data_IF_151271853287
#
_entry.id   IF_151271853287
#
_cell.length_a   1.000
_cell.length_b   1.000
_cell.length_c   1.000
_cell.angle_alpha   90.00
_cell.angle_beta   90.00
_cell.angle_gamma   90.00
#
_symmetry.space_group_name_H-M   'P 1'
#
loop_
_entity.id
_entity.type
_entity.pdbx_description
1 polymer ?
#
# COMPACT_ATOMS: atom_id res chain seq x y z
N UNK A 1 4.86 -4.11 44.46
CA UNK A 1 4.83 -5.26 43.66
C UNK A 1 3.48 -4.61 42.02
N UNK A 2 5.25 -4.11 41.15
CA UNK A 2 4.43 -3.47 40.29
C UNK A 2 4.89 -4.67 38.87
N UNK A 3 3.74 -4.80 38.39
CA UNK A 3 3.76 -5.69 37.02
C UNK A 3 4.07 -4.72 35.98
N UNK A 4 4.25 -4.14 35.22
CA UNK A 4 4.71 -3.22 33.77
C UNK A 4 4.99 -4.24 33.13
N UNK A 5 3.66 -4.69 32.41
CA UNK A 5 3.41 -5.15 31.19
C UNK A 5 3.79 -4.37 30.24
N UNK A 6 4.41 -4.97 29.26
CA UNK A 6 5.09 -4.35 27.87
C UNK A 6 3.91 -3.88 27.06
N UNK A 7 3.46 -3.08 26.66
CA UNK A 7 2.44 -3.35 25.35
C UNK A 7 2.70 -4.13 24.27
N UNK A 8 1.60 -4.41 23.32
CA UNK A 8 1.86 -5.51 22.40
C UNK A 8 2.76 -4.91 21.38
N UNK A 9 2.70 -3.98 21.25
CA UNK A 9 3.29 -2.92 20.14
C UNK A 9 4.71 -3.00 20.41
N UNK A 10 5.12 -3.07 22.04
CA UNK A 10 6.45 -2.78 22.18
C UNK A 10 7.04 -4.00 22.30
N UNK A 11 6.38 -5.12 22.42
CA UNK A 11 7.02 -6.81 22.22
C UNK A 11 7.43 -7.05 20.93
N UNK A 12 6.33 -6.54 19.92
CA UNK A 12 6.11 -6.91 18.15
C UNK A 12 7.57 -5.98 18.17
N UNK A 13 7.97 -4.95 18.59
CA UNK A 13 8.88 -3.93 18.53
C UNK A 13 10.17 -4.71 18.81
N UNK A 14 10.14 -5.22 19.90
CA UNK A 14 11.66 -5.84 20.39
C UNK A 14 11.81 -7.31 19.60
N UNK A 15 10.62 -8.06 19.37
CA UNK A 15 11.36 -9.35 18.35
C UNK A 15 11.60 -8.64 17.07
N UNK A 16 11.33 -8.06 16.52
CA UNK A 16 12.17 -7.11 15.15
C UNK A 16 13.39 -7.02 15.73
N UNK A 17 14.02 -5.74 16.52
CA UNK A 17 15.30 -5.36 16.65
C UNK A 17 15.73 -6.63 16.99
N UNK A 18 15.33 -8.05 18.22
CA UNK A 18 16.14 -9.05 18.39
C UNK A 18 16.62 -9.84 17.23
N UNK A 19 15.62 -9.82 16.01
CA UNK A 19 15.73 -10.74 14.87
C UNK A 19 16.48 -10.30 14.01
N UNK A 20 16.97 -8.71 14.27
CA UNK A 20 17.28 -8.16 13.05
C UNK A 20 18.96 -7.91 13.67
N UNK A 21 19.28 -7.91 14.81
CA UNK A 21 20.83 -7.78 16.07
C UNK A 21 21.08 -9.41 15.42
N UNK A 22 20.37 -10.36 15.95
CA UNK A 22 20.64 -11.85 15.38
C UNK A 22 21.28 -11.92 13.87
N UNK A 23 20.24 -11.39 13.06
CA UNK A 23 21.24 -11.61 10.95
C UNK A 23 21.89 -11.40 11.15
N UNK A 24 22.33 -9.41 11.83
CA UNK A 24 23.41 -8.66 11.65
C UNK A 24 24.95 -9.23 12.01
N UNK A 25 24.48 -10.19 13.52
CA UNK A 25 26.10 -10.85 14.30
C UNK A 25 25.87 -11.84 13.47
N UNK A 26 25.26 -13.00 12.88
CA UNK A 26 24.96 -14.28 12.19
C UNK A 26 25.97 -13.58 10.59
N UNK A 27 25.68 -12.25 10.00
CA UNK A 27 26.75 -11.54 9.03
C UNK A 27 27.59 -11.38 9.14
N UNK A 28 27.98 -10.77 10.14
CA UNK A 28 29.72 -10.64 10.87
C UNK A 28 30.02 -12.18 11.07
N UNK A 29 29.88 -12.79 11.85
CA UNK A 29 30.27 -13.94 12.21
C UNK A 29 30.74 -15.00 10.71
N UNK A 30 29.83 -14.73 10.02
CA UNK A 30 29.84 -15.58 8.27
C UNK A 30 30.80 -14.41 7.86
N UNK A 31 31.08 -13.37 7.39
CA UNK A 31 32.10 -12.66 6.59
C UNK A 31 33.42 -12.66 7.53
N UNK A 32 33.70 -12.82 8.77
CA UNK A 32 35.11 -13.24 9.31
C UNK A 32 35.24 -14.61 9.12
N UNK A 33 34.42 -15.54 9.01
CA UNK A 33 35.07 -16.90 8.60
C UNK A 33 35.80 -16.69 7.51
N UNK A 34 35.53 -15.74 6.74
CA UNK A 34 36.39 -16.14 5.10
C UNK A 34 37.70 -15.26 5.59
N UNK A 35 37.69 -14.53 6.52
CA UNK A 35 38.65 -13.09 6.91
C UNK A 35 39.58 -14.27 7.65
N UNK A 36 39.01 -15.15 8.38
CA UNK A 36 40.20 -16.25 9.51
C UNK A 36 40.62 -17.48 8.68
N UNK A 37 39.93 -18.03 7.57
CA UNK A 37 40.15 -18.96 6.77
C UNK A 37 41.74 -18.02 5.64
N UNK A 38 41.13 -16.87 5.51
CA UNK A 38 42.10 -16.50 4.22
C UNK A 38 43.90 -16.09 5.49
N UNK A 39 43.86 -15.56 6.76
CA UNK A 39 44.60 -15.53 7.41
C UNK A 39 45.42 -16.72 8.05
N UNK A 40 44.58 -17.63 7.96
CA UNK A 40 45.11 -19.17 8.22
C UNK A 40 46.10 -19.29 7.17
N UNK A 41 45.62 -19.41 6.16
CA UNK A 41 46.54 -20.09 4.72
C UNK A 41 47.20 -18.95 5.24
N UNK A 42 47.79 -17.93 5.18
CA UNK A 42 48.84 -16.73 5.27
C UNK A 42 49.72 -17.03 6.54
N UNK A 43 49.44 -17.85 7.51
CA UNK A 43 50.14 -18.13 8.75
C UNK A 43 50.73 -19.43 8.04
N UNK A 44 49.64 -20.53 7.38
CA UNK A 44 50.61 -22.03 6.94
C UNK A 44 51.80 -20.93 6.38
N UNK A 45 51.60 -20.23 4.88
CA UNK A 45 52.43 -20.17 4.12
C UNK A 45 53.87 -19.51 5.18
N UNK A 46 53.60 -18.42 6.00
CA UNK A 46 54.91 -17.90 6.76
C UNK A 46 55.85 -19.41 7.28
N UNK A 47 54.76 -20.01 7.72
CA UNK A 47 55.21 -21.17 8.73
C UNK A 47 55.92 -22.23 8.03
N UNK A 48 55.60 -22.46 6.82
CA UNK A 48 56.71 -23.35 5.84
C UNK A 48 57.61 -22.40 4.93
N UNK A 49 57.27 -20.96 4.90
CA UNK A 49 59.07 -20.73 5.04
C UNK A 49 59.54 -20.19 5.65
N UNK A 50 59.18 -20.10 6.85
CA UNK A 50 60.18 -20.54 8.13
C UNK A 50 60.71 -21.79 8.59
N UNK A 51 59.98 -22.89 8.18
CA UNK A 51 60.56 -24.31 8.23
C UNK A 51 61.54 -24.28 7.20
N UNK A 52 61.53 -23.86 5.73
CA UNK A 52 62.45 -24.27 5.14
C UNK A 52 63.54 -23.38 5.47
N UNK A 53 63.46 -22.21 5.99
CA UNK A 53 64.55 -21.43 6.86
C UNK A 53 65.50 -21.82 8.22
N UNK A 54 64.59 -22.87 8.80
CA UNK A 54 64.88 -23.22 9.61
C UNK A 54 65.84 -24.54 10.42
N UNK A 55 65.78 -24.95 8.86
CA UNK A 55 67.14 -26.31 8.51
C UNK A 55 68.46 -25.88 8.61
N UNK A 56 68.60 -24.09 8.54
CA UNK A 56 70.05 -23.84 8.71
C UNK A 56 70.17 -23.16 10.37
N UNK A 57 70.90 -23.41 11.19
CA UNK A 57 71.02 -22.58 12.40
C UNK A 57 70.66 -22.94 13.62
N UNK A 58 71.55 -22.87 14.77
CA UNK A 58 70.65 -23.65 15.90
C UNK A 58 70.41 -22.60 17.10
N UNK A 59 69.44 -22.33 18.05
CA UNK A 59 69.33 -22.30 19.35
C UNK A 59 69.06 -20.59 19.75
N UNK A 60 68.60 -20.49 20.84
CA UNK A 60 67.35 -20.47 21.54
C UNK A 60 66.37 -19.48 22.08
N UNK A 61 66.06 -19.08 22.99
CA UNK A 61 64.58 -18.94 23.14
C UNK A 61 63.86 -17.33 23.22
N UNK A 62 62.52 -17.54 22.94
CA UNK A 62 61.71 -16.20 23.70
C UNK A 62 60.34 -16.13 24.04
N UNK A 63 60.27 -16.16 25.25
CA UNK A 63 58.54 -16.09 25.64
C UNK A 63 58.84 -14.76 25.97
N UNK A 64 57.77 -14.01 24.81
CA UNK A 64 57.09 -12.76 25.51
C UNK A 64 56.01 -12.30 24.54
N UNK A 65 55.33 -13.36 23.38
CA UNK A 65 54.48 -12.48 22.80
C UNK A 65 52.84 -13.27 22.62
N UNK A 66 52.92 -13.54 23.77
CA UNK A 66 50.89 -14.13 24.72
C UNK A 66 50.13 -13.37 25.16
N UNK A 67 50.25 -12.86 25.75
CA UNK A 67 49.91 -11.75 26.46
C UNK A 67 49.48 -10.07 25.76
N UNK A 68 49.84 -9.63 24.98
CA UNK A 68 49.37 -8.48 24.21
C UNK A 68 48.26 -8.87 23.30
N UNK A 69 47.75 -10.13 22.90
CA UNK A 69 46.80 -10.36 21.77
C UNK A 69 45.51 -10.20 21.99
N UNK A 70 45.23 -10.84 23.81
CA UNK A 70 44.19 -11.44 24.37
C UNK A 70 43.74 -9.94 24.57
N UNK A 71 44.48 -8.28 25.12
CA UNK A 71 43.99 -7.39 25.72
C UNK A 71 43.29 -6.72 24.69
N UNK A 72 44.02 -6.45 23.44
CA UNK A 72 43.30 -6.11 22.32
C UNK A 72 41.73 -6.28 21.96
N UNK A 73 41.88 -7.47 22.02
CA UNK A 73 40.27 -8.29 21.26
C UNK A 73 39.88 -7.43 22.18
N UNK A 74 39.31 -7.86 23.97
CA UNK A 74 38.85 -7.58 24.57
C UNK A 74 38.68 -6.08 24.42
N UNK A 75 39.28 -4.95 24.37
CA UNK A 75 38.86 -3.56 23.91
C UNK A 75 38.08 -3.43 22.87
N UNK A 76 38.51 -3.87 22.07
CA UNK A 76 37.85 -3.74 20.85
C UNK A 76 36.18 -4.09 20.75
N UNK A 77 36.19 -5.29 21.50
CA UNK A 77 34.62 -5.72 21.55
C UNK A 77 33.55 -4.65 22.67
N UNK A 78 34.52 -4.09 23.82
CA UNK A 78 33.84 -2.72 24.47
C UNK A 78 33.54 -1.60 23.50
N UNK A 79 34.82 -1.10 22.79
CA UNK A 79 34.23 0.12 21.53
C UNK A 79 33.16 -0.23 20.81
N UNK A 80 33.44 -1.72 20.34
CA UNK A 80 31.95 -2.17 19.24
C UNK A 80 30.59 -1.66 20.74
N UNK A 81 30.72 -2.40 21.61
CA UNK A 81 29.50 -2.20 22.00
C UNK A 81 29.02 -1.48 22.43
N UNK A 82 30.36 -0.56 23.26
CA UNK A 82 29.23 1.13 23.22
C UNK A 82 28.79 1.80 22.14
N UNK A 83 29.78 1.54 20.89
CA UNK A 83 29.25 2.22 20.12
C UNK A 83 27.86 1.85 18.92
N UNK A 84 27.44 0.33 19.48
CA UNK A 84 26.15 0.15 19.25
C UNK A 84 25.13 0.46 20.37
N UNK A 85 25.56 0.66 21.41
CA UNK A 85 24.50 1.30 22.59
C UNK A 85 24.18 2.35 22.12
N UNK A 86 25.17 3.73 21.51
CA UNK A 86 24.85 4.88 21.61
C UNK A 86 23.82 5.32 20.31
N UNK A 87 24.65 4.35 19.42
CA UNK A 87 23.54 3.93 17.62
C UNK A 87 22.07 3.69 18.31
N UNK A 88 21.64 3.19 19.94
CA UNK A 88 20.31 3.24 20.30
C UNK A 88 19.67 4.19 20.65
N UNK A 89 20.08 4.98 21.35
CA UNK A 89 20.08 6.07 21.92
C UNK A 89 19.31 6.92 21.05
N UNK A 90 19.41 7.56 19.42
CA UNK A 90 18.52 8.11 18.71
C UNK A 90 17.28 7.44 18.22
N UNK A 91 16.70 6.60 18.14
CA UNK A 91 15.46 6.37 17.94
C UNK A 91 14.15 7.46 18.18
N UNK A 92 13.84 8.44 17.14
CA UNK A 92 12.88 8.89 17.36
C UNK A 92 11.89 7.79 16.78
N UNK A 93 10.70 7.45 17.15
CA UNK A 93 9.96 6.42 16.65
C UNK A 93 9.63 7.11 15.35
N UNK A 94 9.99 6.64 13.89
CA UNK A 94 9.32 6.44 12.67
C UNK A 94 7.94 6.35 12.82
N UNK A 95 6.67 7.31 12.59
CA UNK A 95 4.93 7.12 12.74
C UNK A 95 4.96 6.43 11.13
N UNK A 96 4.74 5.14 10.78
CA UNK A 96 3.81 5.09 9.45
C UNK A 96 3.09 5.13 9.56
N UNK A 97 2.41 6.68 8.44
CA UNK A 97 1.24 7.07 8.38
C UNK A 97 0.51 5.77 7.95
N UNK A 98 -0.97 5.44 8.38
CA UNK A 98 -1.75 4.90 7.85
C UNK A 98 -1.61 3.23 8.85
N UNK A 99 -0.63 3.54 10.09
CA UNK A 99 -0.64 2.43 11.24
C UNK A 99 -1.43 2.36 12.50
N UNK A 100 -1.95 3.64 12.79
CA UNK A 100 -2.25 3.93 13.74
C UNK A 100 -3.82 4.54 13.37
N UNK A 101 -5.00 4.36 13.96
CA UNK A 101 -6.20 4.65 13.83
C UNK A 101 -6.23 6.21 13.84
N UNK A 102 -7.14 6.68 12.88
CA UNK A 102 -7.53 8.43 13.00
C UNK A 102 -8.75 8.25 14.19
N UNK A 103 -9.00 9.17 15.39
CA UNK A 103 -10.08 8.88 16.07
C UNK A 103 -10.54 10.27 15.62
N UNK A 104 -11.88 10.22 15.43
CA UNK A 104 -12.56 11.88 15.03
C UNK A 104 -14.02 11.93 16.50
N UNK A 105 -14.19 13.79 16.39
CA UNK A 105 -14.81 13.89 17.19
C UNK A 105 -16.31 14.35 16.58
N UNK A 106 -17.58 14.75 17.16
CA UNK A 106 -18.82 14.44 16.43
C UNK A 106 -18.64 16.01 15.59
N UNK A 107 -19.11 15.95 14.57
CA UNK A 107 -18.97 17.72 13.50
C UNK A 107 -17.39 17.27 13.15
N UNK A 108 -16.38 16.73 13.38
CA UNK A 108 -15.26 16.55 12.40
C UNK A 108 -15.09 16.72 10.95
N UNK A 109 -14.44 17.06 10.24
CA UNK A 109 -14.33 17.11 8.97
C UNK A 109 -13.56 15.78 8.60
N UNK A 110 -14.46 14.83 7.46
CA UNK A 110 -13.59 13.80 7.02
C UNK A 110 -13.39 14.09 5.42
N UNK A 111 -12.50 14.15 4.96
CA UNK A 111 -11.48 14.59 3.86
C UNK A 111 -12.61 13.34 2.96
N UNK A 112 -13.00 13.51 1.75
CA UNK A 112 -12.65 12.79 0.41
C UNK A 112 -11.28 13.19 -0.42
N UNK A 113 -10.87 12.05 -0.55
CA UNK A 113 -10.09 11.92 -1.72
C UNK A 113 -10.27 11.36 -3.14
N UNK A 114 -10.03 11.72 -4.48
CA UNK A 114 -10.14 11.12 -5.63
C UNK A 114 -8.66 10.52 -5.86
N UNK A 115 -8.19 9.57 -6.48
CA UNK A 115 -6.88 8.36 -6.62
C UNK A 115 -6.95 8.67 -8.01
N UNK A 116 -8.08 7.82 -8.70
CA UNK A 116 -7.92 7.29 -10.35
C UNK A 116 -9.16 7.13 -10.64
N UNK A 117 -8.92 6.86 -12.27
CA UNK A 117 -9.89 6.20 -12.85
C UNK A 117 -9.22 4.92 -13.44
N UNK A 118 -10.26 3.67 -13.18
CA UNK A 118 -9.75 2.31 -14.22
C UNK A 118 -10.71 1.85 -15.11
N UNK A 119 -10.62 1.17 -15.90
CA UNK A 119 -11.15 0.29 -16.50
C UNK A 119 -10.38 -1.09 -16.79
N UNK A 120 -11.93 -1.80 -16.97
CA UNK A 120 -11.28 -3.52 -17.21
C UNK A 120 -11.62 -3.90 -18.58
N UNK A 121 -12.02 -2.74 -19.30
CA UNK A 121 -11.72 -2.86 -21.11
C UNK A 121 -10.44 -2.47 -21.48
N UNK A 122 -9.74 -1.22 -20.92
CA UNK A 122 -8.50 -0.46 -21.41
C UNK A 122 -7.46 -0.96 -20.64
N UNK A 123 -6.21 -0.55 -20.19
CA UNK A 123 -5.27 -0.95 -19.70
C UNK A 123 -4.81 0.65 -19.27
N UNK A 124 -5.17 1.68 -19.45
CA UNK A 124 -4.59 2.80 -19.27
C UNK A 124 -5.48 3.60 -18.12
N UNK A 125 -4.73 3.73 -16.34
CA UNK A 125 -5.51 4.41 -15.89
C UNK A 125 -5.74 6.51 -16.04
N UNK A 126 -6.47 6.69 -15.79
CA UNK A 126 -6.77 8.09 -15.93
C UNK A 126 -6.97 8.95 -14.40
N UNK A 127 -6.71 10.35 -14.29
CA UNK A 127 -6.78 11.10 -13.15
C UNK A 127 -8.04 11.85 -12.95
N UNK A 128 -8.58 11.69 -11.73
CA UNK A 128 -9.95 11.75 -11.80
C UNK A 128 -10.24 13.53 -12.41
N UNK A 129 -9.59 14.39 -12.26
CA UNK A 129 -10.33 15.49 -13.52
C UNK A 129 -9.73 15.56 -14.55
N UNK A 130 -9.49 14.17 -15.25
CA UNK A 130 -9.27 14.63 -16.41
C UNK A 130 -10.78 14.56 -17.24
N UNK A 131 -11.76 14.42 -16.43
CA UNK A 131 -13.06 14.47 -16.86
C UNK A 131 -13.38 15.84 -15.96
N UNK A 132 -14.03 16.77 -16.84
CA UNK A 132 -14.56 17.66 -15.64
C UNK A 132 -15.54 18.00 -15.12
N UNK A 133 -15.25 17.29 -13.89
CA UNK A 133 -16.01 16.81 -12.35
C UNK A 133 -15.64 18.32 -11.85
N UNK A 134 -16.60 18.39 -10.30
CA UNK A 134 -16.28 19.46 -9.83
C UNK A 134 -15.11 19.81 -8.90
N UNK A 135 -14.80 20.96 -9.27
CA UNK A 135 -13.23 21.61 -8.47
C UNK A 135 -13.86 21.85 -7.17
N UNK A 136 -12.75 22.17 -6.48
CA UNK A 136 -12.99 22.59 -5.02
C UNK A 136 -13.72 24.00 -4.90
N UNK A 137 -14.11 24.92 -4.21
CA UNK A 137 -14.83 26.55 -4.21
C UNK A 137 -13.36 26.60 -4.50
N UNK A 138 -12.22 26.75 -3.80
CA UNK A 138 -10.80 27.84 -3.74
C UNK A 138 -10.46 27.43 -5.59
N UNK A 139 -10.56 26.69 -6.18
CA UNK A 139 -10.31 26.53 -7.60
C UNK A 139 -8.70 25.50 -7.76
N UNK A 140 -8.37 25.42 -6.52
CA UNK A 140 -7.16 24.63 -6.18
C UNK A 140 -6.92 23.31 -6.17
N UNK A 141 -6.21 22.58 -6.82
CA UNK A 141 -6.35 20.77 -6.74
C UNK A 141 -5.00 20.86 -6.35
N UNK A 142 -4.94 20.11 -4.98
CA UNK A 142 -4.28 19.78 -4.04
C UNK A 142 -3.66 18.30 -3.89
N UNK A 143 -2.43 18.07 -4.37
CA UNK A 143 -2.27 16.95 -4.60
C UNK A 143 -1.52 16.46 -3.52
N UNK A 144 -1.90 15.23 -2.80
CA UNK A 144 -1.53 14.94 -1.51
C UNK A 144 -0.04 14.04 -1.88
N UNK A 145 1.25 13.84 -1.01
CA UNK A 145 2.66 12.98 -1.18
C UNK A 145 1.91 12.08 -1.43
N UNK A 146 2.82 11.25 -1.95
CA UNK A 146 2.30 9.62 -2.44
C UNK A 146 3.35 8.68 -1.25
N UNK A 147 3.84 7.54 -0.96
CA UNK A 147 4.33 6.79 -0.51
C UNK A 147 4.87 6.23 -1.83
N UNK A 148 5.78 5.43 -1.61
CA UNK A 148 6.60 4.67 -2.95
C UNK A 148 5.70 3.36 -3.90
N UNK A 149 4.88 2.93 -2.77
CA UNK A 149 4.07 2.07 -3.08
C UNK A 149 2.74 2.90 -4.33
N UNK A 150 2.03 4.06 -3.93
CA UNK A 150 1.17 4.56 -4.12
C UNK A 150 1.85 5.25 -5.45
N UNK A 151 3.06 5.68 -5.54
CA UNK A 151 3.88 6.18 -6.79
C UNK A 151 4.29 5.08 -7.55
N UNK A 152 4.07 3.66 -7.29
CA UNK A 152 4.51 2.44 -8.38
C UNK A 152 3.31 1.98 -8.82
N UNK A 153 2.21 2.20 -7.92
CA UNK A 153 0.84 1.95 -9.15
C UNK A 153 0.44 3.37 -9.54
N UNK A 154 1.20 4.07 -9.98
CA UNK A 154 0.55 5.17 -10.37
C UNK A 154 -0.72 5.82 -10.09
N UNK A 155 -0.68 6.26 -9.26
CA UNK A 155 -2.04 6.95 -8.21
C UNK A 155 -1.68 8.14 -8.23
N UNK A 156 -2.36 8.84 -8.27
CA UNK A 156 -2.71 10.39 -7.93
C UNK A 156 -3.83 11.31 -7.60
N UNK A 157 -3.21 10.80 -5.89
CA UNK A 157 -4.09 10.97 -4.85
C UNK A 157 -4.50 13.20 -4.91
N UNK A 158 -5.49 13.44 -4.91
CA UNK A 158 -6.29 14.75 -5.12
C UNK A 158 -7.51 15.19 -4.16
N UNK A 159 -7.91 16.22 -3.75
CA UNK A 159 -9.04 16.94 -3.06
C UNK A 159 -9.78 16.99 -3.34
N UNK A 160 -11.13 16.87 -3.24
CA UNK A 160 -12.55 16.71 -3.86
C UNK A 160 -13.26 17.97 -2.76
N UNK A 161 -14.29 18.06 -3.48
CA UNK A 161 -15.09 19.30 -3.02
C UNK A 161 -16.31 18.67 -1.94
N UNK A 162 -16.14 17.49 -1.54
CA UNK A 162 -17.16 16.78 -0.68
C UNK A 162 -16.37 17.23 0.07
N UNK A 163 -18.22 17.65 1.03
CA UNK A 163 -17.84 18.46 2.54
C UNK A 163 -18.69 17.16 3.43
N UNK A 164 -17.75 16.67 4.12
CA UNK A 164 -18.57 15.35 5.38
C UNK A 164 -18.21 15.67 6.60
N UNK A 165 -19.30 15.99 7.57
CA UNK A 165 -19.06 16.37 8.79
C UNK A 165 -19.47 14.98 9.62
N UNK A 166 -18.95 14.69 10.44
CA UNK A 166 -18.68 12.97 11.68
C UNK A 166 -20.08 13.41 11.87
N UNK A 167 -21.02 11.85 12.27
CA UNK A 167 -22.43 11.74 12.24
C UNK A 167 -23.41 12.72 12.00
N UNK A 168 -23.30 13.86 10.87
CA UNK A 168 -24.00 14.83 10.22
C UNK A 168 -24.47 13.93 9.00
N UNK A 169 -25.35 13.12 8.83
CA UNK A 169 -26.34 12.90 7.85
C UNK A 169 -27.26 13.90 6.47
N UNK A 170 -26.70 13.49 5.64
CA UNK A 170 -26.86 14.89 5.05
C UNK A 170 -28.27 14.35 3.62
N UNK A 171 -28.93 14.22 3.52
CA UNK A 171 -30.24 13.63 2.47
C UNK A 171 -29.82 14.08 0.45
N UNK A 172 -29.29 15.20 0.59
CA UNK A 172 -29.09 15.93 -0.68
C UNK A 172 -28.13 17.39 -0.29
N UNK A 173 -27.15 16.74 -1.22
CA UNK A 173 -26.28 18.16 -1.23
C UNK A 173 -25.80 18.44 -3.00
N UNK A 174 -25.80 19.85 -3.40
CA UNK A 174 -25.14 19.84 -4.43
C UNK A 174 -24.14 20.32 -4.30
N UNK A 175 -23.35 19.56 -5.18
CA UNK A 175 -21.64 19.35 -5.22
C UNK A 175 -21.28 20.83 -5.98
N UNK A 176 -21.81 20.50 -7.77
CA UNK A 176 -21.74 21.83 -8.79
C UNK A 176 -22.43 21.31 -9.77
N UNK A 177 -22.92 22.36 -10.22
CA UNK A 177 -23.49 22.96 -11.70
C UNK A 177 -22.62 22.95 -12.55
N UNK A 178 -22.60 22.83 -13.59
CA UNK A 178 -21.76 22.42 -15.05
C UNK A 178 -22.26 22.53 -16.28
N UNK A 179 -22.56 23.04 -16.98
CA UNK A 179 -22.74 23.05 -18.28
C UNK A 179 -21.69 22.35 -19.19
N UNK A 180 -21.91 21.02 -19.95
CA UNK A 180 -20.79 20.36 -20.53
C UNK A 180 -21.02 20.87 -21.73
N UNK A 181 -20.14 20.91 -22.75
CA UNK A 181 -20.21 20.91 -24.25
C UNK A 181 -20.01 19.79 -24.87
N UNK A 182 -20.24 19.54 -26.21
CA UNK A 182 -20.15 18.53 -26.63
C UNK A 182 -18.34 17.69 -27.10
N UNK A 183 -17.09 18.39 -26.71
CA UNK A 183 -16.14 17.47 -26.65
C UNK A 183 -16.14 16.79 -25.11
N UNK A 184 -16.54 17.53 -24.23
CA UNK A 184 -16.96 16.44 -22.50
C UNK A 184 -17.53 15.88 -22.11
N UNK A 185 -18.91 15.96 -23.19
CA UNK A 185 -20.01 14.65 -23.62
C UNK A 185 -19.30 13.59 -24.17
N UNK A 186 -18.91 13.86 -25.32
CA UNK A 186 -18.23 13.06 -25.94
C UNK A 186 -17.28 12.07 -24.77
N UNK A 187 -16.07 13.00 -24.05
CA UNK A 187 -15.33 12.36 -23.21
C UNK A 187 -15.65 11.52 -22.17
N UNK A 188 -16.87 11.97 -21.01
CA UNK A 188 -17.76 10.98 -20.53
C UNK A 188 -18.31 9.89 -21.29
N UNK A 189 -18.85 10.16 -22.22
CA UNK A 189 -19.65 9.00 -22.95
C UNK A 189 -18.84 7.93 -23.62
N UNK A 190 -17.57 8.12 -24.09
CA UNK A 190 -16.62 7.29 -24.32
C UNK A 190 -15.87 6.76 -23.15
N UNK A 191 -15.57 7.48 -21.64
CA UNK A 191 -15.12 6.60 -20.36
C UNK A 191 -16.60 5.44 -20.40
N UNK A 192 -17.65 6.18 -20.09
CA UNK A 192 -18.64 5.07 -19.98
C UNK A 192 -18.59 3.86 -20.70
N UNK A 193 -18.71 3.88 -22.25
CA UNK A 193 -18.17 2.93 -22.81
C UNK A 193 -17.12 2.02 -22.29
N UNK A 194 -16.00 2.56 -22.13
CA UNK A 194 -15.09 1.76 -22.19
C UNK A 194 -15.09 0.83 -20.08
N UNK A 195 -16.13 1.45 -19.79
CA UNK A 195 -16.85 0.72 -18.05
C UNK A 195 -15.52 1.22 -17.06
N UNK A 196 -15.23 2.89 -17.70
CA UNK A 196 -14.58 3.42 -16.04
C UNK A 196 -15.11 3.39 -14.90
N UNK A 197 -14.48 3.10 -13.77
CA UNK A 197 -14.61 2.80 -12.36
C UNK A 197 -13.72 3.95 -11.62
N UNK A 198 -14.40 4.99 -11.04
CA UNK A 198 -13.73 5.72 -10.21
C UNK A 198 -13.21 5.25 -8.58
N UNK A 199 -11.87 5.91 -8.40
CA UNK A 199 -11.64 5.46 -7.42
C UNK A 199 -11.23 6.42 -6.27
N UNK A 200 -11.95 6.29 -4.96
CA UNK A 200 -12.01 7.58 -3.95
C UNK A 200 -11.69 6.98 -2.75
N UNK A 201 -11.06 7.94 -2.10
CA UNK A 201 -10.08 7.51 -0.33
C UNK A 201 -10.81 8.55 0.21
N UNK A 202 -11.34 7.80 1.85
CA UNK A 202 -11.71 8.47 2.84
C UNK A 202 -10.70 7.71 4.03
N UNK A 203 -10.44 8.62 5.54
CA UNK A 203 -9.56 7.95 5.92
C UNK A 203 -8.40 6.28 6.03
N UNK A 204 -8.46 6.43 4.59
CA UNK A 204 -7.19 5.66 3.76
C UNK A 204 -8.02 4.61 3.16
N UNK A 205 -9.24 4.46 3.21
CA UNK A 205 -10.05 3.16 2.78
C UNK A 205 -10.85 3.75 1.89
N UNK A 206 -10.66 2.73 1.01
CA UNK A 206 -11.53 3.20 -0.89
C UNK A 206 -12.62 3.22 -0.43
N UNK A 207 -13.33 3.84 -1.58
CA UNK A 207 -14.75 3.65 -1.85
C UNK A 207 -15.05 2.05 -2.46
N UNK A 208 -16.17 1.48 -2.07
CA UNK A 208 -16.58 0.31 -2.58
C UNK A 208 -18.03 0.77 -3.28
N UNK A 209 -18.81 -0.33 -4.16
CA UNK A 209 -19.61 -0.46 -3.81
C UNK A 209 -19.75 -1.77 -3.76
N UNK A 210 -21.55 -1.95 -2.82
CA UNK A 210 -22.40 -2.89 -2.25
C UNK A 210 -23.24 -3.82 -3.90
N UNK A 211 -22.55 -4.86 -3.95
CA UNK A 211 -24.18 -5.48 -5.11
C UNK A 211 -24.41 -6.73 -4.04
N UNK A 212 -26.31 -6.94 -4.36
CA UNK A 212 -25.98 -8.16 -4.02
C UNK A 212 -26.29 -9.16 -4.90
N UNK A 213 -25.63 -10.16 -4.55
CA UNK A 213 -25.92 -11.39 -5.52
C UNK A 213 -27.33 -12.14 -5.44
N UNK A 214 -28.37 -11.82 -6.62
CA UNK A 214 -29.61 -12.16 -6.78
C UNK A 214 -29.95 -13.90 -6.57
N UNK A 215 -28.52 -14.72 -6.80
CA UNK A 215 -28.87 -16.36 -6.83
C UNK A 215 -28.51 -17.00 -5.41
N UNK A 216 -27.11 -15.69 -4.71
CA UNK A 216 -26.70 -16.29 -3.11
C UNK A 216 -26.93 -15.41 -2.16
N UNK A 217 -27.66 -14.05 -2.64
CA UNK A 217 -28.30 -13.33 -1.57
C UNK A 217 -27.30 -12.87 -0.86
N UNK A 218 -25.65 -13.05 -0.75
CA UNK A 218 -24.50 -12.65 -0.09
C UNK A 218 -24.52 -11.10 -0.74
N UNK A 219 -23.60 -10.58 0.09
CA UNK A 219 -23.40 -9.06 -0.14
C UNK A 219 -21.81 -9.17 -1.31
N UNK A 220 -22.16 -8.42 -2.30
CA UNK A 220 -20.38 -8.65 -3.15
C UNK A 220 -19.99 -7.33 -3.43
N UNK A 221 -18.71 -6.94 -3.03
CA UNK A 221 -17.71 -5.66 -2.82
C UNK A 221 -17.13 -5.14 -4.05
N UNK A 222 -17.41 -4.22 -4.81
CA UNK A 222 -16.45 -3.95 -5.54
C UNK A 222 -15.59 -2.59 -5.55
N UNK A 223 -14.48 -2.55 -5.71
CA UNK A 223 -13.34 -1.56 -5.45
C UNK A 223 -14.01 -0.28 -6.41
N UNK A 224 -14.20 0.71 -6.06
CA UNK A 224 -14.69 2.32 -6.54
C UNK A 224 -16.02 1.98 -6.75
N UNK A 225 -16.51 2.88 -7.48
CA UNK A 225 -17.86 2.99 -8.45
C UNK A 225 -17.87 3.71 -9.81
N UNK A 226 -18.98 2.55 -10.86
CA UNK A 226 -19.21 3.00 -12.12
C UNK A 226 -19.36 4.50 -12.82
N UNK A 227 -18.40 5.05 -13.49
CA UNK A 227 -18.87 6.49 -13.70
C UNK A 227 -20.28 6.63 -14.56
N UNK A 228 -20.93 5.63 -14.62
CA UNK A 228 -22.39 5.22 -15.74
C UNK A 228 -22.60 4.13 -16.40
N UNK A 229 -23.30 3.94 -16.95
CA UNK A 229 -23.45 2.54 -17.63
C UNK A 229 -24.33 2.88 -19.00
N UNK A 230 -23.88 2.16 -19.87
CA UNK A 230 -24.43 1.75 -21.47
C UNK A 230 -25.24 0.96 -21.68
N UNK A 231 -26.90 1.58 -22.41
CA UNK A 231 -27.79 0.56 -22.57
C UNK A 231 -28.13 1.10 -24.25
N UNK A 232 -28.57 0.18 -25.02
CA UNK A 232 -29.06 -0.05 -26.22
C UNK A 232 -28.95 1.32 -27.02
N UNK A 233 -27.32 1.66 -27.08
CA UNK A 233 -27.31 2.72 -27.88
C UNK A 233 -27.47 3.94 -26.72
N UNK A 234 -28.00 4.60 -25.70
CA UNK A 234 -28.02 5.26 -24.82
C UNK A 234 -26.61 5.02 -23.40
N UNK A 235 -26.16 6.29 -23.17
CA UNK A 235 -25.32 6.53 -22.38
C UNK A 235 -25.71 7.26 -21.37
N UNK A 236 -25.91 7.01 -19.95
CA UNK A 236 -26.11 7.30 -18.50
C UNK A 236 -24.75 7.66 -17.77
N UNK A 237 -24.93 8.92 -17.10
CA UNK A 237 -24.17 8.90 -16.30
C UNK A 237 -24.48 9.37 -14.71
N UNK A 238 -23.73 8.71 -13.85
CA UNK A 238 -24.04 8.07 -12.64
C UNK A 238 -23.53 9.94 -12.21
N UNK A 239 -24.46 10.90 -11.79
CA UNK A 239 -24.41 12.08 -10.98
C UNK A 239 -24.88 12.63 -9.28
N UNK A 240 -25.36 11.82 -9.03
CA UNK A 240 -25.57 11.47 -7.91
C UNK A 240 -24.86 10.40 -7.50
N UNK A 241 -23.99 10.39 -6.14
CA UNK A 241 -23.38 9.56 -5.32
C UNK A 241 -24.02 9.78 -3.93
N UNK A 242 -24.75 8.71 -3.37
CA UNK A 242 -25.05 8.28 -1.80
C UNK A 242 -23.90 7.75 -0.96
N UNK A 243 -22.94 8.26 -1.00
CA UNK A 243 -22.06 7.62 0.17
C UNK A 243 -22.61 7.37 1.43
N UNK A 244 -22.35 6.21 1.70
CA UNK A 244 -22.26 5.53 3.04
C UNK A 244 -20.76 5.59 3.98
N UNK A 245 -20.87 6.17 5.14
CA UNK A 245 -19.77 6.00 6.41
C UNK A 245 -19.96 4.85 6.87
N UNK A 246 -19.31 3.98 7.37
CA UNK A 246 -19.67 2.84 8.57
C UNK A 246 -18.55 3.31 9.63
N UNK A 247 -18.75 3.43 10.70
CA UNK A 247 -18.25 3.93 12.23
C UNK A 247 -18.25 2.88 12.96
N UNK A 248 -16.98 2.76 13.85
CA UNK A 248 -17.42 2.02 14.84
C UNK A 248 -16.81 3.43 16.30
N UNK A 249 -18.03 3.35 17.05
CA UNK A 249 -17.97 4.19 18.16
C UNK A 249 -17.01 3.24 19.21
N UNK A 250 -15.82 4.39 19.68
CA UNK A 250 -14.75 3.78 20.88
C UNK A 250 -15.26 4.82 22.15
N UNK A 251 -16.04 4.23 22.77
CA UNK A 251 -16.71 5.20 24.56
C UNK A 251 -15.13 5.40 25.26
N UNK A 252 -15.06 6.41 25.52
CA UNK A 252 -13.78 7.07 26.76
C UNK A 252 -14.31 7.94 27.72
N UNK A 253 -13.90 7.98 28.62
CA UNK A 253 -14.25 8.66 29.97
C UNK A 253 -14.44 9.46 29.86
N UNK A 254 -14.35 10.94 28.62
CA UNK A 254 -14.69 12.55 28.67
C UNK A 254 -15.28 12.32 27.52
N UNK A 255 -15.47 12.24 26.33
CA UNK A 255 -16.30 11.85 25.08
C UNK A 255 -15.82 10.52 24.41
N UNK A 256 -16.75 10.43 23.40
CA UNK A 256 -16.85 9.04 22.69
C UNK A 256 -15.98 9.45 21.35
N UNK A 257 -15.09 8.76 20.90
CA UNK A 257 -14.85 9.26 19.83
C UNK A 257 -15.02 7.93 19.01
N UNK A 258 -14.66 8.32 17.59
CA UNK A 258 -15.37 7.39 16.09
C UNK A 258 -14.12 7.25 15.33
N UNK A 259 -14.15 6.00 14.82
CA UNK A 259 -13.24 5.37 13.88
C UNK A 259 -13.99 4.97 12.67
N UNK A 260 -13.50 5.06 11.33
CA UNK A 260 -13.99 5.21 10.27
C UNK A 260 -13.88 3.78 10.25
N UNK A 261 -14.34 2.74 9.66
CA UNK A 261 -14.39 1.08 9.39
C UNK A 261 -14.69 1.06 8.14
N UNK A 262 -15.47 1.75 7.13
CA UNK A 262 -15.97 1.46 6.18
C UNK A 262 -16.07 2.38 5.11
N UNK A 263 -16.51 2.62 3.99
CA UNK A 263 -16.81 3.73 3.29
C UNK A 263 -17.36 2.82 1.89
N UNK A 264 -18.75 3.38 2.38
CA UNK A 264 -19.68 2.85 0.71
C UNK A 264 -20.12 3.84 -0.45
N UNK A 265 -19.97 3.50 -1.54
CA UNK A 265 -20.93 4.70 -2.60
C UNK A 265 -21.72 3.71 -3.43
N UNK A 266 -22.70 4.39 -3.52
CA UNK A 266 -23.73 3.76 -4.52
C UNK A 266 -24.47 4.81 -5.44
N UNK A 267 -23.98 4.81 -7.03
CA UNK A 267 -23.61 5.67 -7.41
C UNK A 267 -25.09 6.09 -7.94
N UNK A 268 -25.75 6.98 -8.55
CA UNK A 268 -26.84 7.07 -9.31
C UNK A 268 -26.99 8.05 -10.00
N UNK A 269 -28.35 7.68 -11.09
CA UNK A 269 -28.42 8.79 -12.55
C UNK A 269 -30.03 9.72 -11.78
N UNK A 270 -29.57 11.00 -11.86
CA UNK A 270 -30.92 11.67 -11.61
C UNK A 270 -30.60 12.73 -12.43
N UNK A 271 -31.76 12.61 -13.48
CA UNK A 271 -31.84 13.98 -14.07
C UNK A 271 -31.96 15.32 -13.68
N UNK A 272 -31.45 16.23 -14.36
CA UNK A 272 -31.27 17.51 -13.46
C UNK A 272 -32.40 18.50 -13.57
N UNK A 273 -33.74 18.10 -13.74
CA UNK A 273 -34.78 18.87 -13.96
C UNK A 273 -35.51 17.98 -12.46
N UNK A 274 -35.27 17.21 -11.96
CA UNK A 274 -35.55 16.31 -10.74
C UNK A 274 -35.06 16.82 -9.34
N UNK A 275 -34.00 17.72 -9.55
CA UNK A 275 -33.56 18.17 -8.06
C UNK A 275 -33.68 19.97 -8.33
N UNK A 276 -34.61 20.15 -7.07
CA UNK A 276 -34.58 21.68 -6.94
C UNK A 276 -33.57 21.81 -5.86
N UNK A 277 -33.09 23.35 -6.31
CA UNK A 277 -32.02 24.43 -5.52
C UNK A 277 -32.97 24.36 -3.98
N UNK A 278 -32.27 24.46 -2.94
CA UNK A 278 -32.52 25.14 -1.75
C UNK A 278 -31.31 25.54 -0.76
N UNK A 279 -31.72 26.69 0.19
CA UNK A 279 -30.41 27.48 0.61
C UNK A 279 -29.31 26.48 1.10
N UNK A 280 -28.08 27.02 1.22
CA UNK A 280 -26.96 26.55 1.74
C UNK A 280 -26.59 25.19 1.27
N UNK A 281 -26.82 25.08 -0.24
CA UNK A 281 -25.93 23.95 -1.26
C UNK A 281 -27.11 22.78 -1.44
N UNK A 282 -28.10 22.73 -0.07
CA UNK A 282 -29.14 21.48 -0.29
C UNK A 282 -30.00 21.65 -1.44
N UNK A 283 -30.65 20.07 -1.43
CA UNK A 283 -31.74 20.12 -2.89
C UNK A 283 -32.53 19.61 -2.18
N UNK A 284 -33.82 19.06 -3.12
CA UNK A 284 -34.83 18.20 -2.85
C UNK A 284 -35.18 17.45 -4.17
N UNK A 285 -34.65 16.11 -3.87
CA UNK A 285 -34.86 15.30 -5.51
C UNK A 285 -36.83 14.90 -5.38
N UNK A 286 -37.31 15.08 -6.43
CA UNK A 286 -38.43 14.43 -6.66
C UNK A 286 -38.14 13.02 -7.01
N UNK A 287 -38.44 12.11 -6.09
CA UNK A 287 -39.11 10.96 -6.19
C UNK A 287 -39.93 10.74 -7.72
N UNK A 288 -40.89 11.35 -8.02
CA UNK A 288 -41.58 11.36 -9.17
C UNK A 288 -41.31 11.40 -10.22
N UNK A 289 -39.78 12.24 -10.46
CA UNK A 289 -39.27 12.33 -11.83
C UNK A 289 -38.10 11.94 -11.65
N UNK A 290 -37.86 10.62 -11.59
CA UNK A 290 -36.19 9.77 -11.82
C UNK A 290 -36.48 9.30 -12.46
N UNK A 291 -36.22 10.59 -14.04
CA UNK A 291 -35.75 10.16 -15.19
C UNK A 291 -34.23 10.28 -15.19
N UNK A 292 -33.47 8.94 -15.74
CA UNK A 292 -31.93 8.70 -15.99
C UNK A 292 -31.81 9.84 -16.68
N UNK A 293 -29.87 10.74 -16.64
CA UNK A 293 -29.48 11.86 -17.10
C UNK A 293 -28.58 11.25 -18.22
N UNK A 294 -29.40 11.43 -19.24
CA UNK A 294 -28.73 10.88 -20.53
C UNK A 294 -27.55 12.10 -21.59
N UNK A 295 -26.48 11.23 -21.57
CA UNK A 295 -25.60 12.59 -22.06
C UNK A 295 -26.00 11.85 -23.61
N UNK A 296 -27.02 13.28 -24.12
CA UNK A 296 -27.17 12.52 -25.27
C UNK A 296 -26.23 13.42 -26.25
N UNK A 297 -25.65 13.03 -27.41
CA UNK A 297 -24.73 13.73 -28.15
C UNK A 297 -25.22 14.68 -29.29
N UNK A 298 -25.85 15.76 -28.87
CA UNK A 298 -26.47 16.65 -29.98
C UNK A 298 -24.87 16.91 -30.53
N UNK A 299 -25.55 17.25 -31.68
CA UNK A 299 -24.75 18.14 -33.28
C UNK A 299 -24.72 19.37 -32.82
N UNK A 300 -26.00 19.84 -32.16
CA UNK A 300 -26.39 21.30 -32.05
C UNK A 300 -25.22 21.86 -30.84
N UNK A 301 -24.87 23.09 -30.78
CA UNK A 301 -23.98 23.46 -29.95
C UNK A 301 -24.16 23.89 -28.78
N UNK A 302 -25.67 23.32 -28.01
CA UNK A 302 -26.52 23.42 -26.92
C UNK A 302 -25.38 22.83 -25.98
N UNK A 303 -25.05 23.47 -24.73
CA UNK A 303 -24.05 22.90 -23.72
C UNK A 303 -24.97 22.07 -22.81
N UNK A 304 -25.03 21.16 -22.26
CA UNK A 304 -25.67 19.78 -21.72
C UNK A 304 -25.81 20.61 -20.04
N UNK A 305 -26.75 21.00 -19.44
CA UNK A 305 -26.78 21.58 -17.85
C UNK A 305 -26.60 20.06 -17.19
N UNK A 306 -25.57 20.09 -16.72
CA UNK A 306 -25.43 18.68 -15.39
C UNK A 306 -25.07 18.78 -13.92
N UNK A 307 -26.04 18.81 -12.96
CA UNK A 307 -25.47 19.16 -11.57
C UNK A 307 -24.88 17.51 -10.86
N UNK A 308 -24.45 17.85 -10.25
CA UNK A 308 -23.62 16.83 -9.47
C UNK A 308 -24.21 16.91 -8.30
N UNK A 309 -24.93 15.99 -7.42
CA UNK A 309 -25.60 15.59 -6.31
C UNK A 309 -25.04 14.67 -5.25
N UNK A 310 -25.19 14.83 -3.85
CA UNK A 310 -24.38 13.90 -2.99
C UNK A 310 -25.42 13.88 -2.07
N UNK A 311 -25.02 12.37 -1.01
CA UNK A 311 -25.89 12.03 0.02
C UNK A 311 -25.12 11.35 0.82
N UNK A 312 -24.78 11.63 2.56
CA UNK A 312 -24.38 10.94 3.56
C UNK A 312 -25.29 10.47 4.45
N UNK A 313 -24.65 8.92 4.64
CA UNK A 313 -25.72 8.70 5.53
C UNK A 313 -24.20 8.08 6.40
N UNK A 314 -24.30 7.86 7.88
CA UNK A 314 -23.40 7.40 9.05
C UNK A 314 -24.15 6.21 9.80
N UNK A 315 -22.93 4.75 9.66
CA UNK A 315 -24.04 3.48 9.88
C UNK A 315 -23.04 3.44 10.93
N UNK A 316 -23.71 3.32 12.00
CA UNK A 316 -23.06 2.18 13.54
C UNK A 316 -22.71 0.77 12.78
N UNK A 317 -21.30 0.37 13.45
CA UNK A 317 -21.03 -0.80 13.21
C UNK A 317 -20.01 -1.35 14.41
N UNK A 318 -21.29 -1.60 15.66
CA UNK A 318 -20.25 -2.05 16.84
C UNK A 318 -19.61 -2.92 16.65
N UNK A 319 -19.86 -4.20 16.13
CA UNK A 319 -18.90 -5.58 15.35
C UNK A 319 -17.58 -5.57 15.32
N UNK A 320 -17.88 -4.48 14.21
CA UNK A 320 -16.31 -4.56 12.84
C UNK A 320 -15.09 -3.72 14.04
N UNK A 321 -13.89 -4.03 14.29
CA UNK A 321 -13.18 -3.41 14.83
C UNK A 321 -12.15 -2.62 13.92
N UNK A 322 -11.94 -1.47 13.90
CA UNK A 322 -10.63 -0.84 13.39
C UNK A 322 -9.34 -1.45 12.56
N UNK A 323 -9.49 -2.65 13.43
CA UNK A 323 -7.91 -3.31 12.89
C UNK A 323 -8.44 -4.26 11.79
N UNK A 324 -9.62 -4.87 12.23
CA UNK A 324 -10.36 -5.63 10.73
C UNK A 324 -11.19 -4.64 9.49
N UNK A 325 -10.82 -3.49 9.99
CA UNK A 325 -11.81 -2.26 8.97
C UNK A 325 -11.31 -2.85 7.22
N UNK A 326 -10.17 -3.72 6.82
CA UNK A 326 -9.37 -3.71 5.75
C UNK A 326 -9.93 -4.72 5.23
N UNK A 327 -10.82 -5.85 5.92
CA UNK A 327 -11.06 -7.47 5.57
C UNK A 327 -11.85 -7.16 4.53
N UNK A 328 -13.31 -6.74 4.64
CA UNK A 328 -14.09 -6.51 3.79
C UNK A 328 -13.42 -5.85 2.35
N UNK A 329 -12.62 -5.49 1.95
CA UNK A 329 -12.01 -4.96 0.77
C UNK A 329 -10.95 -5.96 0.38
N UNK A 330 -10.13 -6.74 0.86
CA UNK A 330 -9.57 -7.45 0.76
C UNK A 330 -9.87 -9.07 0.22
N UNK A 331 -11.55 -9.01 0.66
CA UNK A 331 -12.22 -10.40 0.50
C UNK A 331 -12.32 -9.99 -1.59
N UNK A 332 -12.43 -8.70 -2.04
CA UNK A 332 -12.55 -8.53 -3.37
C UNK A 332 -12.00 -9.25 -4.08
N UNK A 333 -11.94 -10.21 -4.59
CA UNK A 333 -11.52 -10.78 -5.22
C UNK A 333 -11.51 -10.82 -6.80
N UNK A 334 -10.68 -10.63 -7.56
CA UNK A 334 -9.90 -10.05 -8.72
C UNK A 334 -9.57 -11.48 -9.49
N UNK A 335 -10.38 -12.31 -9.79
CA UNK A 335 -9.79 -13.63 -10.26
C UNK A 335 -8.81 -13.75 -11.16
N UNK A 336 -8.67 -12.68 -12.13
CA UNK A 336 -7.46 -12.68 -13.58
C UNK A 336 -6.42 -12.25 -12.96
N UNK A 337 -5.74 -12.14 -11.51
CA UNK A 337 -4.22 -11.67 -11.26
C UNK A 337 -3.79 -13.01 -10.64
N UNK A 338 -4.39 -13.98 -10.07
CA UNK A 338 -4.14 -14.66 -9.21
C UNK A 338 -3.28 -15.82 -10.23
N UNK A 339 -3.61 -15.99 -11.72
CA UNK A 339 -2.84 -17.50 -12.52
C UNK A 339 -1.74 -16.94 -12.50
N UNK A 340 -1.26 -15.41 -13.04
CA UNK A 340 -0.39 -14.63 -13.91
C UNK A 340 0.59 -14.49 -13.18
N UNK A 341 0.42 -14.12 -11.34
CA UNK A 341 1.18 -14.24 -10.40
C UNK A 341 2.03 -15.66 -10.04
N UNK A 342 0.99 -16.66 -10.30
CA UNK A 342 1.60 -18.25 -10.06
C UNK A 342 2.99 -18.49 -11.20
N UNK A 343 1.90 -18.35 -12.51
CA UNK A 343 3.03 -18.26 -13.54
C UNK A 343 4.39 -17.50 -13.85
N UNK A 344 4.37 -16.84 -13.28
CA UNK A 344 5.11 -15.96 -12.82
C UNK A 344 6.25 -16.02 -11.95
N UNK A 345 6.18 -16.39 -10.96
CA UNK A 345 6.79 -17.16 -9.46
C UNK A 345 7.33 -18.22 -9.98
N UNK A 346 6.52 -19.13 -10.57
CA UNK A 346 7.09 -20.45 -11.26
C UNK A 346 8.05 -20.50 -12.08
N UNK A 347 8.33 -19.34 -13.61
CA UNK A 347 9.29 -19.30 -14.07
C UNK A 347 10.38 -18.90 -13.28
N UNK A 348 10.10 -17.74 -12.43
CA UNK A 348 11.50 -17.03 -11.29
C UNK A 348 12.20 -18.31 -10.84
N UNK A 349 11.23 -19.25 -10.54
CA UNK A 349 11.81 -20.96 -9.46
C UNK A 349 12.73 -21.56 -10.22
N UNK A 350 12.28 -21.76 -11.74
CA UNK A 350 12.95 -22.58 -12.87
C UNK A 350 13.96 -22.24 -13.02
N UNK A 351 13.97 -20.51 -13.29
CA UNK A 351 15.32 -19.81 -13.84
C UNK A 351 16.46 -19.91 -12.73
N UNK A 352 15.75 -19.46 -11.57
CA UNK A 352 17.03 -19.68 -10.33
C UNK A 352 17.57 -21.15 -10.35
N UNK A 353 16.72 -22.30 -10.77
CA UNK A 353 17.04 -23.46 -9.96
C UNK A 353 17.97 -23.80 -10.77
N UNK A 354 17.97 -23.48 -12.46
CA UNK A 354 18.80 -23.82 -13.63
C UNK A 354 20.09 -22.92 -13.68
N UNK A 355 20.37 -21.84 -13.04
CA UNK A 355 21.21 -21.30 -12.85
C UNK A 355 22.50 -21.86 -11.86
N UNK A 356 21.56 -22.45 -10.80
CA UNK A 356 22.03 -23.09 -9.26
C UNK A 356 22.90 -24.44 -9.70
N UNK A 357 22.04 -25.18 -10.59
CA UNK A 357 22.00 -26.29 -10.85
C UNK A 357 23.71 -26.18 -11.96
N UNK A 358 23.76 -25.38 -12.85
CA UNK A 358 25.10 -24.70 -13.69
C UNK A 358 26.05 -24.73 -12.75
N UNK A 359 25.75 -23.72 -11.66
CA UNK A 359 27.38 -23.43 -11.06
C UNK A 359 27.30 -24.61 -10.28
N UNK A 360 26.53 -25.80 -9.92
CA UNK A 360 27.12 -26.93 -8.97
C UNK A 360 27.77 -27.69 -10.13
N UNK A 361 27.05 -27.80 -11.55
CA UNK A 361 27.59 -29.11 -11.94
C UNK A 361 29.24 -28.68 -12.63
N UNK A 362 29.20 -27.14 -13.08
CA UNK A 362 30.45 -26.21 -13.48
C UNK A 362 31.54 -26.67 -11.98
N UNK A 363 30.91 -26.56 -11.09
CA UNK A 363 32.08 -26.27 -9.65
C UNK A 363 32.34 -28.31 -9.36
N UNK A 364 31.48 -28.76 -9.64
CA UNK A 364 31.95 -30.34 -9.70
C UNK A 364 32.78 -30.75 -10.33
N UNK A 365 32.20 -30.15 -11.84
CA UNK A 365 33.36 -31.34 -13.35
C UNK A 365 34.74 -30.23 -13.01
N UNK A 366 34.83 -28.90 -11.81
CA UNK A 366 36.11 -28.74 -11.87
C UNK A 366 37.17 -29.53 -10.75
N UNK A 367 36.21 -29.77 -9.65
CA UNK A 367 36.50 -30.67 -8.38
C UNK A 367 37.39 -31.49 -9.01
N UNK A 368 36.24 -32.45 -9.62
CA UNK A 368 36.60 -34.02 -10.34
C UNK A 368 37.94 -33.90 -11.09
N UNK A 369 37.71 -33.06 -11.92
CA UNK A 369 39.40 -32.51 -12.72
C UNK A 369 40.54 -32.26 -11.78
N UNK A 370 40.25 -32.07 -10.81
CA UNK A 370 41.46 -31.59 -9.52
C UNK A 370 41.95 -32.76 -9.33
N UNK A 371 41.06 -33.45 -8.27
CA UNK A 371 40.70 -34.69 -7.75
C UNK A 371 41.83 -35.93 -8.71
N UNK A 372 41.45 -35.86 -9.70
CA UNK A 372 41.95 -37.09 -10.67
C UNK A 372 43.86 -36.72 -11.48
N UNK A 373 44.03 -35.31 -11.05
CA UNK A 373 45.25 -34.55 -11.91
C UNK A 373 46.17 -34.68 -10.25
N UNK A 374 45.72 -35.01 -9.23
CA UNK A 374 46.10 -35.53 -8.07
C UNK A 374 46.47 -36.46 -7.67
N UNK A 375 45.63 -37.59 -7.88
CA UNK A 375 45.73 -38.96 -7.63
C UNK A 375 46.66 -39.25 -9.20
N UNK A 376 46.81 -38.75 -10.62
CA UNK A 376 47.75 -38.76 -11.26
C UNK A 376 49.32 -38.53 -10.99
N UNK A 377 49.52 -37.62 -10.09
CA UNK A 377 50.60 -37.15 -9.27
C UNK A 377 51.24 -37.81 -8.40
N UNK A 378 50.19 -39.01 -7.67
CA UNK A 378 50.85 -39.67 -6.60
C UNK A 378 50.86 -40.87 -7.28
N UNK A 379 50.65 -41.49 -8.43
CA UNK A 379 50.87 -42.73 -9.17
C UNK A 379 52.34 -42.24 -9.87
#
# INVERSE_FOLDING_TARGET
>A
MFSMGLTDMQKIGLGLVAFGLGFLSLGVVLFFDKGLLAMGNHLVKEKKEKKSKKKALTTPPLTKERRTAVMGVAAATRVVCLSVLCLCVGVRGFYIPGVAPTEYEEGDKLEIKAVKMTSIKTQLPYEYYSLPFCKPKDGDVHYKTLNLGEVLRGDRIVNTPYQLSVLKDQYCMILCETELNHKQVKAFSQRIDEDYTLHMLADNLPAATVFKNLKSGELQYEDGFKLGFSYTSHVVINNHLKIRIKYHAVPKPDKNVYRIVGFEVEPQSIHSSAVSKQPDDRCIINKDDLKVMELKNSKEKRKLPLMFTYSVVWEERPELAWASRWDTYLSMSDVQIHWFAICNSVAIVLFLSGILALIIVRTLRRDIARYNKDEEAIS
#
